data_IF_098263512995
#
_entry.id   IF_098263512995
#
_cell.length_a   1.000
_cell.length_b   1.000
_cell.length_c   1.000
_cell.angle_alpha   90.00
_cell.angle_beta   90.00
_cell.angle_gamma   90.00
#
_symmetry.space_group_name_H-M   'P 1'
#
loop_
_entity.id
_entity.type
_entity.pdbx_description
1 polymer ?
#
# COMPACT_ATOMS: atom_id res chain seq x y z
N UNK A 1 -7.00 10.83 -15.49
CA UNK A 1 -6.43 9.60 -15.85
C UNK A 1 -7.05 9.14 -17.72
N UNK A 2 -6.38 9.25 -18.58
CA UNK A 2 -6.95 8.38 -19.54
C UNK A 2 -7.17 7.35 -20.11
N UNK A 3 -7.95 6.09 -20.08
CA UNK A 3 -7.76 4.99 -20.19
C UNK A 3 -6.63 4.06 -20.95
N UNK A 4 -6.23 4.84 -21.75
CA UNK A 4 -5.20 4.59 -22.67
C UNK A 4 -3.69 4.44 -22.14
N UNK A 5 -3.75 5.21 -21.02
CA UNK A 5 -2.32 5.17 -20.04
C UNK A 5 -2.50 4.50 -19.05
N UNK A 6 -3.85 3.79 -19.29
CA UNK A 6 -4.21 2.37 -17.98
C UNK A 6 -3.50 1.35 -18.86
N UNK A 7 -3.69 1.21 -20.13
CA UNK A 7 -3.12 -0.16 -20.91
C UNK A 7 -1.74 -0.13 -21.10
N UNK A 8 -1.54 0.75 -21.56
CA UNK A 8 0.20 1.29 -21.89
C UNK A 8 0.83 1.34 -20.52
N UNK A 9 0.68 0.97 -19.25
CA UNK A 9 1.20 0.93 -17.86
C UNK A 9 1.39 -0.16 -17.59
N UNK A 10 0.27 -0.60 -17.82
CA UNK A 10 0.25 -2.25 -17.88
C UNK A 10 1.13 -3.25 -18.37
N UNK A 11 0.89 -2.96 -19.75
CA UNK A 11 1.93 -3.93 -20.50
C UNK A 11 3.16 -3.56 -20.71
N UNK A 12 3.70 -2.22 -20.20
CA UNK A 12 5.02 -1.45 -19.69
C UNK A 12 5.54 -2.54 -18.65
N UNK A 13 4.74 -2.18 -17.49
CA UNK A 13 4.80 -2.82 -16.00
C UNK A 13 5.29 -4.34 -16.29
N UNK A 14 4.34 -5.42 -16.99
CA UNK A 14 3.92 -6.70 -17.51
C UNK A 14 5.56 -6.70 -17.75
N UNK A 15 6.12 -6.21 -19.13
CA UNK A 15 6.77 -6.77 -20.29
C UNK A 15 8.28 -6.68 -18.94
N UNK A 16 8.22 -4.90 -18.57
CA UNK A 16 9.54 -5.20 -17.36
C UNK A 16 9.48 -5.82 -16.16
N UNK A 17 8.75 -6.25 -15.51
CA UNK A 17 8.32 -6.94 -14.66
C UNK A 17 9.14 -8.65 -14.87
N UNK A 18 8.74 -8.75 -16.15
CA UNK A 18 8.98 -10.33 -16.76
C UNK A 18 10.37 -10.43 -17.47
N UNK A 19 11.12 -9.33 -17.43
CA UNK A 19 12.79 -9.04 -17.41
C UNK A 19 13.42 -9.17 -16.49
N UNK A 20 13.19 -8.02 -15.18
CA UNK A 20 13.71 -7.83 -14.25
C UNK A 20 12.34 -7.31 -12.80
N UNK A 21 12.13 -8.70 -12.65
CA UNK A 21 10.97 -7.44 -11.41
C UNK A 21 11.94 -7.14 -9.99
N UNK A 22 12.84 -7.84 -9.52
CA UNK A 22 13.40 -7.23 -8.81
C UNK A 22 14.08 -5.88 -8.83
N UNK A 23 15.13 -5.58 -10.26
CA UNK A 23 15.32 -4.73 -10.87
C UNK A 23 14.22 -3.33 -10.75
N UNK A 24 13.46 -3.81 -11.37
CA UNK A 24 12.37 -2.69 -11.49
C UNK A 24 11.65 -2.27 -10.35
N UNK A 25 11.40 -3.39 -8.93
CA UNK A 25 11.15 -3.25 -7.84
C UNK A 25 12.24 -2.03 -6.96
N UNK A 26 13.28 -2.51 -7.20
CA UNK A 26 14.51 -1.20 -6.82
C UNK A 26 14.39 0.14 -7.20
N UNK A 27 14.04 0.19 -8.67
CA UNK A 27 13.77 1.56 -9.41
C UNK A 27 12.86 2.21 -8.75
N UNK A 28 11.69 1.37 -8.95
CA UNK A 28 10.22 2.00 -8.41
C UNK A 28 9.83 2.34 -7.00
N UNK A 29 11.17 1.52 -6.01
CA UNK A 29 10.79 1.72 -4.58
C UNK A 29 10.54 3.24 -3.98
N UNK A 30 11.36 4.03 -4.27
CA UNK A 30 12.04 5.10 -3.91
C UNK A 30 10.61 5.83 -4.27
N UNK A 31 10.42 6.02 -5.99
CA UNK A 31 9.34 6.87 -5.93
C UNK A 31 7.77 6.35 -5.67
N UNK A 32 7.57 5.09 -5.59
CA UNK A 32 6.05 5.05 -4.71
C UNK A 32 6.60 5.15 -3.12
N UNK A 33 7.47 5.19 -2.29
CA UNK A 33 7.73 5.76 -0.94
C UNK A 33 7.41 6.86 -1.15
N UNK A 34 8.01 7.63 -1.94
CA UNK A 34 7.77 9.39 -1.79
C UNK A 34 6.73 9.84 -2.23
N UNK A 35 5.84 9.04 -3.00
CA UNK A 35 3.91 9.39 -3.13
C UNK A 35 3.65 9.02 -1.97
N UNK A 36 3.87 7.88 -1.49
CA UNK A 36 3.50 7.45 0.21
C UNK A 36 3.35 8.45 1.37
N UNK A 37 4.94 9.11 1.20
CA UNK A 37 4.59 10.38 2.23
C UNK A 37 4.09 11.33 1.65
N UNK A 38 3.50 11.72 0.68
CA UNK A 38 3.03 12.81 0.61
C UNK A 38 1.71 12.64 0.58
N UNK A 39 0.84 11.33 1.01
CA UNK A 39 -0.23 11.36 1.59
C UNK A 39 -0.67 11.60 2.85
N UNK A 40 0.82 11.46 3.60
CA UNK A 40 0.91 11.61 5.42
C UNK A 40 1.01 13.17 5.16
N UNK A 41 1.43 14.07 4.46
CA UNK A 41 1.55 15.19 4.57
C UNK A 41 0.13 15.98 4.46
N UNK A 42 -0.04 17.02 6.21
CA UNK A 42 -1.23 17.69 5.98
C UNK A 42 -1.64 18.87 5.54
N UNK A 43 -0.43 19.40 5.24
CA UNK A 43 -0.56 20.90 5.35
C UNK A 43 -1.44 21.47 3.82
N UNK A 44 -1.35 20.01 3.05
CA UNK A 44 -1.70 20.51 1.08
C UNK A 44 -2.79 19.53 0.84
N UNK A 45 -4.01 19.93 1.31
CA UNK A 45 -5.02 19.00 0.86
C UNK A 45 -5.20 18.56 -0.40
N UNK A 46 -4.42 19.48 -1.88
CA UNK A 46 -4.81 18.97 -3.06
C UNK A 46 -3.48 18.33 -3.66
N UNK A 47 -2.55 18.33 -2.72
CA UNK A 47 -1.14 17.42 -2.70
C UNK A 47 -1.58 16.46 -2.45
N UNK A 48 -2.47 15.81 -1.12
CA UNK A 48 -2.68 14.52 -0.43
C UNK A 48 -3.70 13.79 -1.69
N UNK A 49 -4.92 14.58 -2.31
CA UNK A 49 -5.65 13.95 -3.00
C UNK A 49 -4.89 13.73 -4.42
N UNK A 50 -3.76 14.35 -5.40
CA UNK A 50 -3.50 13.75 -6.69
C UNK A 50 -2.32 12.75 -5.92
N UNK A 51 -1.79 12.51 -4.56
CA UNK A 51 -0.63 11.42 -4.37
C UNK A 51 -1.68 10.20 -3.84
N UNK A 52 -2.45 10.68 -3.62
CA UNK A 52 -3.72 9.32 -3.26
C UNK A 52 -3.93 8.55 -4.68
N UNK A 53 -4.83 9.48 -5.50
CA UNK A 53 -4.74 9.34 -6.99
C UNK A 53 -3.89 8.71 -7.48
N UNK A 54 -2.36 9.10 -7.50
CA UNK A 54 -1.40 8.26 -8.58
C UNK A 54 -1.39 7.15 -7.36
N UNK A 55 -1.21 6.95 -6.46
CA UNK A 55 -1.09 5.53 -5.92
C UNK A 55 -2.14 4.67 -5.72
N UNK A 56 -2.87 5.19 -6.02
CA UNK A 56 -4.34 3.90 -6.65
C UNK A 56 -3.90 3.67 -7.64
N UNK A 57 -3.84 4.52 -8.69
CA UNK A 57 -3.18 4.26 -10.30
C UNK A 57 -2.29 3.05 -10.82
N UNK A 58 -0.94 3.48 -9.29
CA UNK A 58 0.00 2.87 -9.74
C UNK A 58 -0.02 1.33 -9.47
N UNK A 59 -0.93 0.99 -7.91
CA UNK A 59 -1.05 -0.58 -7.43
C UNK A 59 -2.40 -1.26 -8.33
N UNK A 60 -2.71 -0.27 -8.79
CA UNK A 60 -3.95 -0.77 -9.79
C UNK A 60 -3.48 -1.06 -11.01
N UNK A 61 -2.09 -0.48 -11.92
CA UNK A 61 -1.29 -1.04 -13.16
C UNK A 61 -0.44 -1.67 -12.78
N UNK A 62 0.35 -1.94 -11.78
CA UNK A 62 1.05 -2.41 -12.00
C UNK A 62 1.08 -4.31 -11.46
N UNK A 63 1.71 -4.99 -12.23
CA UNK A 63 2.49 -6.41 -12.39
C UNK A 63 2.01 -6.97 -10.72
N UNK A 64 1.15 -7.95 -10.04
CA UNK A 64 1.15 -8.23 -9.20
C UNK A 64 2.35 -8.18 -8.22
N UNK A 65 3.12 -9.09 -8.90
CA UNK A 65 4.62 -8.75 -7.90
C UNK A 65 5.56 -7.89 -7.69
N UNK A 66 5.56 -7.02 -8.47
CA UNK A 66 6.17 -6.02 -8.45
C UNK A 66 5.31 -4.74 -7.02
N UNK A 67 3.49 -5.13 -7.04
CA UNK A 67 2.62 -4.54 -6.04
C UNK A 67 3.18 -5.09 -4.57
N UNK A 68 3.07 -6.55 -4.50
CA UNK A 68 3.60 -7.15 -3.72
C UNK A 68 4.92 -7.14 -2.71
N UNK A 69 5.97 -6.84 -3.81
CA UNK A 69 6.98 -6.61 -3.27
C UNK A 69 7.09 -4.84 -2.66
N UNK A 70 6.54 -3.77 -3.39
CA UNK A 70 6.14 -2.58 -2.78
C UNK A 70 5.76 -2.32 -1.65
N UNK A 71 4.48 -3.83 -1.29
CA UNK A 71 3.63 -3.46 -0.09
C UNK A 71 4.43 -3.94 1.22
N UNK A 72 5.70 -5.14 0.35
CA UNK A 72 6.37 -5.91 2.02
C UNK A 72 7.60 -5.04 1.98
N UNK A 73 8.24 -3.97 1.42
CA UNK A 73 8.90 -3.35 1.74
C UNK A 73 8.97 -2.90 3.14
N UNK A 74 10.60 -2.68 4.12
CA UNK A 74 10.79 -2.80 4.93
C UNK A 74 10.35 -3.55 6.16
N UNK A 75 9.62 -4.39 6.01
CA UNK A 75 8.83 -5.22 6.91
C UNK A 75 7.40 -4.16 6.87
N UNK A 76 6.82 -4.40 5.63
CA UNK A 76 5.37 -3.57 5.83
C UNK A 76 5.48 -2.62 6.06
N UNK A 77 6.26 -1.61 5.96
CA UNK A 77 6.30 -0.45 6.68
C UNK A 77 5.58 0.67 6.64
N UNK A 78 5.00 0.44 5.16
CA UNK A 78 3.48 1.86 4.55
C UNK A 78 2.40 1.12 4.53
N UNK A 79 2.36 0.22 5.23
CA UNK A 79 0.81 -0.18 5.99
C UNK A 79 0.90 0.31 7.40
N UNK A 80 2.67 -0.28 7.97
CA UNK A 80 2.54 0.17 9.61
C UNK A 80 2.47 1.68 10.00
N UNK A 81 3.18 2.53 8.70
CA UNK A 81 2.66 3.80 8.50
C UNK A 81 1.63 4.36 8.44
N UNK A 82 0.97 3.74 8.14
CA UNK A 82 -0.58 4.26 7.39
C UNK A 82 -1.40 4.32 8.86
N UNK A 83 -1.05 2.78 9.30
CA UNK A 83 -1.81 2.74 10.55
C UNK A 83 -1.58 3.51 11.66
N UNK A 84 -0.02 3.99 11.92
CA UNK A 84 0.57 4.77 13.09
C UNK A 84 -0.09 6.14 12.62
N UNK A 85 0.18 6.62 11.56
CA UNK A 85 -0.46 8.11 11.03
C UNK A 85 -2.21 7.94 10.74
N UNK A 86 -3.01 6.83 11.30
CA UNK A 86 -4.53 7.12 11.12
C UNK A 86 -4.90 7.51 9.78
N UNK A 87 -4.39 6.88 9.16
CA UNK A 87 -4.26 6.79 7.46
C UNK A 87 -5.68 5.82 7.05
N UNK A 88 -6.94 6.03 7.81
CA UNK A 88 -7.65 5.09 7.46
C UNK A 88 -8.08 4.48 5.74
N UNK A 89 -8.07 5.28 4.52
CA UNK A 89 -8.45 5.29 3.82
C UNK A 89 -6.81 4.56 2.58
N UNK A 90 -5.96 5.22 3.23
CA UNK A 90 -5.03 3.85 2.52
C UNK A 90 -4.63 2.63 2.75
N UNK A 91 -4.41 2.57 4.23
CA UNK A 91 -4.47 1.55 5.05
C UNK A 91 -5.51 0.52 4.30
N UNK A 92 -6.96 0.92 4.20
CA UNK A 92 -7.40 -0.16 3.69
C UNK A 92 -7.08 -0.66 1.99
N UNK A 93 -6.69 0.70 1.39
CA UNK A 93 -6.27 0.27 0.20
C UNK A 93 -5.32 -1.08 -0.11
N UNK A 94 -3.92 -0.54 0.87
CA UNK A 94 -3.20 -1.74 1.12
C UNK A 94 -3.64 -2.84 1.24
N UNK A 95 -4.05 -2.99 1.96
CA UNK A 95 -5.18 -4.45 2.86
C UNK A 95 -5.63 -5.17 1.37
N UNK A 96 -5.92 -4.44 1.06
CA UNK A 96 -6.84 -5.31 -0.36
C UNK A 96 -6.07 -5.79 -1.69
N UNK A 97 -4.81 -5.17 -1.38
CA UNK A 97 -3.86 -6.53 -2.05
C UNK A 97 -2.86 -7.07 -1.60
N UNK A 98 -2.96 -7.59 -0.63
CA UNK A 98 -2.12 -8.41 0.48
C UNK A 98 -2.52 -9.64 0.00
N UNK A 99 -1.91 -10.76 0.06
CA UNK A 99 -2.59 -12.40 -0.02
C UNK A 99 -2.49 -12.49 1.87
N UNK A 100 -3.50 -13.53 1.66
CA UNK A 100 -3.58 -13.92 3.57
C UNK A 100 -2.29 -14.23 3.79
N UNK A 101 -1.70 -14.87 3.76
CA UNK A 101 0.02 -15.24 4.59
C UNK A 101 0.19 -13.79 4.69
N UNK A 102 0.40 -13.03 3.88
CA UNK A 102 1.54 -11.20 3.97
C UNK A 102 0.10 -10.42 4.80
N UNK A 103 -1.14 -10.78 5.29
CA UNK A 103 -1.97 -10.10 5.78
C UNK A 103 -2.05 -10.88 7.13
N UNK A 104 -1.82 -11.70 7.70
CA UNK A 104 -0.88 -12.74 8.82
C UNK A 104 0.45 -12.08 8.92
N UNK A 105 1.39 -11.94 8.31
CA UNK A 105 2.45 -11.22 8.49
C UNK A 105 2.49 -9.46 8.97
N UNK A 106 1.50 -9.12 8.28
CA UNK A 106 1.10 -7.65 8.56
C UNK A 106 0.29 -7.44 10.23
N UNK A 107 -0.53 -8.09 10.16
CA UNK A 107 -1.41 -8.27 11.73
C UNK A 107 -0.45 -8.62 12.83
N UNK A 108 0.85 -9.48 12.70
CA UNK A 108 1.43 -9.38 14.00
C UNK A 108 2.31 -8.04 13.77
N UNK A 109 2.46 -7.41 13.21
CA UNK A 109 3.63 -5.93 13.37
C UNK A 109 2.19 -5.28 13.85
N UNK A 110 1.32 -5.29 13.32
CA UNK A 110 0.09 -3.93 13.48
C UNK A 110 -0.29 -4.37 15.26
N UNK A 111 -0.47 -5.58 15.52
CA UNK A 111 -0.83 -6.03 16.80
C UNK A 111 0.21 -5.32 17.87
N UNK A 112 1.63 -5.60 17.84
CA UNK A 112 2.50 -5.24 18.41
C UNK A 112 2.49 -3.93 18.68
N UNK A 113 1.74 -2.71 17.84
CA UNK A 113 1.96 -1.14 17.48
C UNK A 113 1.06 -0.78 18.20
N UNK A 114 -0.48 -1.36 18.15
CA UNK A 114 -1.56 -1.36 18.73
C UNK A 114 -1.69 -1.59 20.23
N UNK A 115 -0.66 -2.71 20.76
CA UNK A 115 -0.95 -2.99 21.98
C UNK A 115 0.25 -1.70 22.82
N UNK A 116 0.70 -1.09 21.95
CA UNK A 116 1.76 -0.32 22.68
C UNK A 116 1.23 1.39 22.62
N UNK A 117 -0.23 1.81 21.78
CA UNK A 117 -0.76 2.79 21.83
C UNK A 117 -1.84 2.50 21.35
N UNK A 118 -3.11 2.06 22.51
CA UNK A 118 -4.66 1.45 22.13
C UNK A 118 -5.38 3.07 22.13
N UNK A 119 -5.53 3.47 20.84
CA UNK A 119 -6.69 4.87 20.78
C UNK A 119 -8.03 4.21 20.28
N UNK A 120 -8.79 5.37 20.20
CA UNK A 120 -9.86 4.94 19.78
C UNK A 120 -9.50 4.55 18.14
N UNK A 121 -8.68 5.56 17.39
CA UNK A 121 -8.68 5.66 15.70
C UNK A 121 -8.02 3.93 15.84
N UNK A 122 -6.87 3.89 16.30
CA UNK A 122 -5.88 2.29 15.90
C UNK A 122 -7.08 1.02 16.40
N UNK A 123 -8.06 1.16 17.26
CA UNK A 123 -9.23 0.18 17.47
C UNK A 123 -9.79 0.16 16.56
N UNK A 124 -10.29 1.28 14.89
CA UNK A 124 -10.81 1.02 14.02
C UNK A 124 -10.04 0.76 13.26
N UNK A 125 -9.24 0.99 12.63
CA UNK A 125 -8.43 0.89 12.02
C UNK A 125 -7.98 -0.82 12.20
N UNK A 126 -7.61 -1.28 13.31
CA UNK A 126 -7.69 -2.77 13.56
C UNK A 126 -8.79 -3.02 13.00
N UNK A 127 -10.12 -3.17 13.59
CA UNK A 127 -11.61 -3.60 13.07
C UNK A 127 -11.08 -3.88 11.40
N UNK A 128 -10.47 -3.09 10.47
CA UNK A 128 -10.67 -3.23 9.03
C UNK A 128 -9.74 -3.73 8.88
N UNK A 129 -8.53 -4.06 9.64
CA UNK A 129 -8.03 -5.36 9.21
C UNK A 129 -8.05 -6.62 9.23
N UNK A 130 -8.67 -6.95 10.46
CA UNK A 130 -9.67 -8.28 10.69
C UNK A 130 -10.53 -8.39 9.72
N UNK A 131 -11.42 -7.52 9.47
CA UNK A 131 -12.94 -7.50 8.31
C UNK A 131 -11.96 -8.58 7.30
N UNK A 132 -10.89 -7.80 7.03
CA UNK A 132 -10.26 -7.93 5.65
C UNK A 132 -9.43 -9.25 5.74
N UNK A 133 -9.32 -9.85 6.64
CA UNK A 133 -8.95 -11.36 7.27
C UNK A 133 -9.89 -12.03 6.73
N UNK A 134 -11.03 -11.96 7.03
CA UNK A 134 -11.97 -12.66 7.47
C UNK A 134 -12.66 -12.88 5.57
N UNK A 135 -12.48 -12.14 5.17
CA UNK A 135 -12.77 -12.28 3.40
C UNK A 135 -12.03 -13.32 2.86
N UNK A 136 -11.22 -14.10 3.53
CA UNK A 136 -10.53 -15.02 3.06
C UNK A 136 -10.49 -16.67 3.63
N UNK A 137 -11.40 -16.47 4.56
CA UNK A 137 -12.04 -17.95 5.20
C UNK A 137 -13.23 -18.39 4.53
#
# INVERSE_FOLDING_TARGET
MKAQHREVMRFLCDRLCSLNAVGLARITRNTFFQIFQNTLQDDDKDMREEAMRKLRFLLENCCPHLRSTMLKMENFRVITDAFIYGQSEIFALFLNYLEPEELRLTREYIDRIYDRKKTEATRQQRKILLRRQQTFQ
#
